data_IF_197766859633
#
_entry.id   IF_197766859633
#
_cell.length_a   1.000
_cell.length_b   1.000
_cell.length_c   1.000
_cell.angle_alpha   90.00
_cell.angle_beta   90.00
_cell.angle_gamma   90.00
#
_symmetry.space_group_name_H-M   'P 1'
#
loop_
_entity.id
_entity.type
_entity.pdbx_description
1 polymer ?
#
# COMPACT_ATOMS: atom_id res chain seq x y z
N UNK A 1 26.17 13.92 71.33
CA UNK A 1 26.43 13.17 69.91
C UNK A 1 26.09 12.06 68.97
N UNK A 2 25.63 12.75 67.74
CA UNK A 2 24.37 11.59 67.54
C UNK A 2 25.51 10.70 66.35
N UNK A 3 25.18 9.34 66.18
CA UNK A 3 25.65 8.28 65.55
C UNK A 3 25.35 8.55 64.09
N UNK A 4 26.39 8.63 63.28
CA UNK A 4 26.14 8.94 61.78
C UNK A 4 25.23 7.90 61.49
N UNK A 5 23.94 8.11 60.95
CA UNK A 5 23.67 7.42 59.93
C UNK A 5 23.85 6.56 58.87
N UNK A 6 24.45 5.44 59.54
CA UNK A 6 25.40 4.20 58.42
C UNK A 6 24.01 3.82 57.34
N UNK A 7 24.71 4.12 56.24
CA UNK A 7 23.80 3.45 55.10
C UNK A 7 24.39 2.03 54.65
N UNK A 8 23.30 1.37 55.24
CA UNK A 8 23.41 -0.25 54.90
C UNK A 8 22.63 -0.78 53.90
N UNK A 9 23.63 -1.15 53.27
CA UNK A 9 22.84 -2.10 51.80
C UNK A 9 22.31 -3.56 51.99
N UNK A 10 22.48 -4.07 53.28
CA UNK A 10 22.25 -5.04 53.90
C UNK A 10 20.85 -5.36 54.81
N UNK A 11 20.36 -6.18 55.30
CA UNK A 11 19.33 -6.06 56.22
C UNK A 11 19.95 -6.87 57.35
N UNK A 12 20.17 -6.49 58.58
CA UNK A 12 20.96 -7.02 59.75
C UNK A 12 20.82 -8.40 59.59
N UNK A 13 21.49 -8.66 60.42
CA UNK A 13 21.30 -10.40 60.86
C UNK A 13 20.49 -10.98 62.40
N UNK A 14 20.31 -11.57 62.60
CA UNK A 14 19.19 -12.17 63.45
C UNK A 14 20.29 -11.98 65.04
N UNK A 15 21.68 -12.59 64.77
CA UNK A 15 22.42 -11.77 65.86
C UNK A 15 22.68 -10.72 65.99
N UNK A 16 23.08 -9.93 65.29
CA UNK A 16 22.77 -7.94 65.37
C UNK A 16 21.37 -7.98 65.92
N UNK A 17 20.44 -8.54 65.78
CA UNK A 17 19.27 -8.29 66.18
C UNK A 17 18.88 -8.34 67.73
N UNK A 18 19.50 -9.47 67.80
CA UNK A 18 19.51 -10.03 69.16
C UNK A 18 20.04 -8.82 70.10
N UNK A 19 20.94 -9.00 69.69
CA UNK A 19 22.08 -7.75 70.56
C UNK A 19 21.57 -6.38 70.87
N UNK A 20 20.57 -6.42 69.61
CA UNK A 20 19.90 -4.99 69.73
C UNK A 20 18.75 -4.89 70.43
N UNK A 21 17.86 -6.23 70.55
CA UNK A 21 16.63 -6.45 71.28
C UNK A 21 17.40 -6.25 72.65
N UNK A 22 18.69 -6.94 73.42
CA UNK A 22 18.91 -7.17 74.92
C UNK A 22 19.43 -5.72 75.05
N UNK A 23 19.58 -4.77 74.33
CA UNK A 23 20.13 -3.19 74.82
C UNK A 23 18.68 -2.02 74.28
N UNK A 24 17.74 -2.57 73.29
CA UNK A 24 16.83 -1.90 73.51
C UNK A 24 15.33 -2.49 72.30
N UNK A 25 14.90 -2.97 72.78
CA UNK A 25 13.55 -4.00 72.80
C UNK A 25 12.65 -3.05 71.72
N UNK A 26 12.15 -2.31 71.80
CA UNK A 26 11.63 -0.50 70.90
C UNK A 26 12.13 -0.96 69.57
N UNK A 27 13.07 -0.25 69.27
CA UNK A 27 14.26 -0.95 68.39
C UNK A 27 14.30 -1.60 67.62
N UNK A 28 14.74 -2.98 68.37
CA UNK A 28 14.28 -4.29 67.72
C UNK A 28 12.86 -4.43 66.74
N UNK A 29 11.78 -4.46 68.09
CA UNK A 29 10.41 -4.30 67.28
C UNK A 29 10.08 -3.86 66.05
N UNK A 30 10.77 -1.85 65.71
CA UNK A 30 10.62 -1.16 64.67
C UNK A 30 11.37 -1.79 63.65
N UNK A 31 12.67 -2.33 64.07
CA UNK A 31 13.20 -3.50 62.70
C UNK A 31 12.61 -4.50 62.30
N UNK A 32 11.48 -5.54 62.91
CA UNK A 32 10.96 -6.43 62.50
C UNK A 32 10.23 -5.98 61.70
N UNK A 33 9.57 -5.11 62.23
CA UNK A 33 8.10 -4.66 61.61
C UNK A 33 8.13 -3.99 59.90
N UNK A 34 9.59 -2.98 59.99
CA UNK A 34 9.42 -2.80 58.95
C UNK A 34 10.52 -4.18 58.26
N UNK A 35 11.20 -4.51 58.47
CA UNK A 35 11.66 -5.69 57.38
C UNK A 35 10.44 -6.08 56.81
N UNK A 36 9.50 -6.18 57.35
CA UNK A 36 8.36 -7.31 57.08
C UNK A 36 7.61 -6.56 56.02
N UNK A 37 7.19 -5.21 56.36
CA UNK A 37 6.72 -4.30 55.26
C UNK A 37 7.52 -4.07 54.38
N UNK A 38 8.69 -4.14 54.37
CA UNK A 38 9.93 -3.76 53.21
C UNK A 38 9.93 -5.19 52.51
N UNK A 39 9.17 -6.20 53.01
CA UNK A 39 9.29 -7.27 52.07
C UNK A 39 8.32 -7.24 51.37
N UNK A 40 7.09 -7.32 51.97
CA UNK A 40 5.87 -6.86 51.45
C UNK A 40 5.60 -5.98 50.05
N UNK A 41 6.67 -4.81 50.55
CA UNK A 41 6.36 -3.87 49.41
C UNK A 41 7.05 -3.58 48.08
N UNK A 42 8.05 -4.77 48.57
CA UNK A 42 9.13 -5.35 47.32
C UNK A 42 8.46 -6.67 46.47
N UNK A 43 7.37 -7.45 47.45
CA UNK A 43 6.64 -8.61 46.15
C UNK A 43 5.33 -7.41 45.56
N UNK A 44 4.62 -6.59 45.83
CA UNK A 44 3.92 -5.72 45.49
C UNK A 44 4.56 -4.81 44.27
N UNK A 45 5.78 -4.74 44.16
CA UNK A 45 6.42 -4.56 43.01
C UNK A 45 6.68 -5.23 42.15
N UNK A 46 7.27 -6.31 42.63
CA UNK A 46 7.66 -7.31 41.42
C UNK A 46 5.91 -7.87 40.83
N UNK A 47 5.11 -7.94 41.57
CA UNK A 47 3.68 -8.45 41.03
C UNK A 47 3.33 -7.09 40.33
N UNK A 48 3.24 -5.87 40.25
CA UNK A 48 2.81 -4.97 39.61
C UNK A 48 3.92 -4.77 38.08
N UNK A 49 5.01 -5.13 38.50
CA UNK A 49 5.90 -4.96 37.52
C UNK A 49 5.36 -6.21 36.10
N UNK A 50 5.57 -7.40 36.73
CA UNK A 50 5.02 -8.10 35.66
C UNK A 50 3.44 -8.27 35.51
N UNK A 51 2.21 -7.65 35.73
CA UNK A 51 1.12 -7.59 35.66
C UNK A 51 1.25 -6.30 34.58
N UNK A 52 1.77 -5.40 34.27
CA UNK A 52 2.81 -3.85 33.44
C UNK A 52 3.34 -4.82 32.50
N UNK A 53 4.21 -5.54 32.25
CA UNK A 53 5.04 -6.51 31.39
C UNK A 53 3.59 -7.34 30.56
N UNK A 54 2.87 -8.10 31.55
CA UNK A 54 1.66 -8.84 30.57
C UNK A 54 0.94 -8.03 30.07
N UNK A 55 0.37 -6.73 30.43
CA UNK A 55 -0.57 -5.95 30.10
C UNK A 55 0.25 -5.23 28.80
N UNK A 56 1.67 -5.21 28.74
CA UNK A 56 2.12 -4.81 27.43
C UNK A 56 2.37 -5.72 26.57
N UNK A 57 2.61 -6.91 26.50
CA UNK A 57 2.72 -7.70 25.83
C UNK A 57 0.94 -8.14 24.88
N UNK A 58 0.18 -8.36 25.84
CA UNK A 58 -1.15 -8.13 25.24
C UNK A 58 -1.60 -7.31 24.57
N UNK A 59 -1.21 -5.86 25.29
CA UNK A 59 -1.44 -4.54 23.97
C UNK A 59 -0.68 -4.80 22.45
N UNK A 60 0.14 -4.89 22.99
CA UNK A 60 1.21 -5.05 21.56
C UNK A 60 0.83 -5.93 20.42
N UNK A 61 0.20 -7.50 20.97
CA UNK A 61 0.50 -8.75 20.35
C UNK A 61 -1.42 -7.94 19.83
N UNK A 62 -2.65 -7.30 20.11
CA UNK A 62 -3.44 -6.77 20.10
C UNK A 62 -3.41 -5.65 18.96
N UNK A 63 -2.69 -4.75 18.73
CA UNK A 63 -1.91 -3.83 18.02
C UNK A 63 -1.46 -4.62 16.55
N UNK A 64 -0.93 -5.51 16.75
CA UNK A 64 -0.17 -6.42 15.81
C UNK A 64 -1.44 -6.94 14.92
N UNK A 65 -2.55 -7.68 15.78
CA UNK A 65 -3.70 -8.32 15.24
C UNK A 65 -4.33 -7.04 14.18
N UNK A 66 -4.60 -6.18 15.09
CA UNK A 66 -5.58 -4.90 14.59
C UNK A 66 -4.82 -4.11 13.26
N UNK A 67 -3.43 -4.17 13.13
CA UNK A 67 -2.39 -3.87 12.03
C UNK A 67 -2.69 -5.02 10.46
N UNK A 68 -2.56 -5.82 11.18
CA UNK A 68 -2.98 -7.18 9.55
C UNK A 68 -4.61 -7.29 9.44
N UNK A 69 -5.68 -7.04 10.20
CA UNK A 69 -6.85 -6.95 10.00
C UNK A 69 -7.23 -5.66 9.19
N UNK A 70 -6.61 -4.42 9.57
CA UNK A 70 -6.04 -2.62 8.66
C UNK A 70 -5.85 -3.76 7.35
N UNK A 71 -4.96 -3.90 6.96
CA UNK A 71 -4.00 -4.35 5.86
C UNK A 71 -5.30 -5.31 5.12
N UNK A 72 -6.09 -6.19 5.40
CA UNK A 72 -6.76 -7.11 4.74
C UNK A 72 -7.81 -6.28 4.07
N UNK A 73 -8.45 -5.45 5.25
CA UNK A 73 -9.58 -4.70 4.41
C UNK A 73 -9.05 -3.39 3.91
N UNK A 74 -7.87 -3.04 3.58
CA UNK A 74 -7.57 -1.74 3.01
C UNK A 74 -7.25 -2.83 1.56
N UNK A 75 -6.54 -3.97 1.69
CA UNK A 75 -6.40 -4.92 0.09
C UNK A 75 -7.96 -4.44 -0.48
N UNK A 76 -8.86 -5.58 0.23
CA UNK A 76 -10.40 -5.50 0.11
C UNK A 76 -10.94 -4.42 -0.62
N UNK A 77 -10.84 -3.25 0.06
CA UNK A 77 -11.57 -1.88 -0.48
C UNK A 77 -10.77 -1.58 -1.77
N UNK A 78 -9.81 -1.81 -1.75
CA UNK A 78 -8.74 -1.64 -3.02
C UNK A 78 -9.25 -2.24 -4.29
N UNK A 79 -9.57 -3.42 -4.07
CA UNK A 79 -9.82 -4.23 -5.11
C UNK A 79 -11.57 -3.96 -4.80
N UNK A 80 -12.62 -3.69 -4.20
CA UNK A 80 -13.71 -3.80 -4.46
C UNK A 80 -13.91 -2.03 -5.56
N UNK A 81 -13.26 -0.70 -5.41
CA UNK A 81 -13.23 -0.12 -6.06
C UNK A 81 -12.48 -0.48 -7.55
N UNK A 82 -11.63 -1.14 -7.72
CA UNK A 82 -11.43 -1.79 -9.20
C UNK A 82 -12.27 -1.96 -10.06
N UNK A 83 -12.62 -3.55 -9.30
CA UNK A 83 -14.55 -4.16 -9.84
C UNK A 83 -15.87 -2.97 -9.93
N UNK A 84 -15.43 -1.39 -9.08
CA UNK A 84 -16.79 -1.48 -8.82
C UNK A 84 -16.69 -0.23 -10.57
N UNK A 85 -15.41 0.34 -11.23
CA UNK A 85 -14.87 0.84 -11.83
C UNK A 85 -14.98 0.02 -13.15
N UNK A 86 -14.56 -0.99 -13.11
CA UNK A 86 -14.66 -1.79 -14.43
C UNK A 86 -16.32 -2.40 -14.42
N UNK A 87 -17.52 -2.14 -13.53
CA UNK A 87 -18.81 -2.45 -13.24
C UNK A 87 -19.29 -1.45 -14.17
N UNK A 88 -18.92 0.12 -13.90
CA UNK A 88 -19.04 0.87 -13.99
C UNK A 88 -18.88 1.18 -15.67
N UNK A 89 -18.09 0.95 -16.12
CA UNK A 89 -17.43 1.06 -17.58
C UNK A 89 -18.33 -0.30 -18.42
N UNK A 90 -18.00 -1.15 -18.20
CA UNK A 90 -19.31 -2.40 -18.62
C UNK A 90 -21.17 -1.86 -18.57
N UNK A 91 -21.16 -1.30 -17.49
CA UNK A 91 -22.86 -0.87 -18.13
C UNK A 91 -22.90 0.35 -19.06
N UNK A 92 -21.57 1.42 -18.91
CA UNK A 92 -21.46 2.58 -19.82
C UNK A 92 -21.67 2.47 -21.02
N UNK A 93 -20.74 1.05 -21.31
CA UNK A 93 -20.80 0.41 -22.71
C UNK A 93 -22.23 -0.38 -23.06
N UNK A 94 -22.60 -0.91 -21.90
CA UNK A 94 -23.81 -1.68 -22.73
C UNK A 94 -24.95 -0.51 -22.85
N UNK A 95 -25.26 0.23 -22.03
CA UNK A 95 -26.21 1.28 -22.35
C UNK A 95 -25.76 2.31 -23.79
N UNK A 96 -24.38 2.09 -23.99
CA UNK A 96 -24.31 2.97 -25.26
C UNK A 96 -24.46 1.93 -26.58
N UNK A 97 -24.58 1.14 -26.47
CA UNK A 97 -24.91 -0.17 -27.24
C UNK A 97 -26.35 -0.39 -27.40
N UNK A 98 -27.46 0.24 -26.42
CA UNK A 98 -28.28 -0.11 -26.73
C UNK A 98 -28.76 0.96 -26.63
N UNK A 99 -28.50 2.13 -26.36
CA UNK A 99 -28.62 3.24 -27.33
C UNK A 99 -28.65 3.20 -29.23
N UNK A 100 -27.43 2.62 -29.33
CA UNK A 100 -27.33 2.83 -30.68
C UNK A 100 -28.35 1.72 -31.36
N UNK A 101 -28.54 0.11 -30.44
CA UNK A 101 -29.52 -0.57 -31.18
C UNK A 101 -31.00 0.07 -31.47
N UNK A 102 -31.36 0.72 -30.26
CA UNK A 102 -32.24 1.39 -30.48
C UNK A 102 -32.70 2.48 -31.45
N UNK A 103 -31.55 3.81 -31.74
CA UNK A 103 -31.25 4.37 -32.57
C UNK A 103 -31.53 3.25 -34.18
N UNK A 104 -30.67 2.55 -34.37
CA UNK A 104 -30.79 1.46 -35.35
C UNK A 104 -32.43 1.17 -35.70
N UNK A 105 -32.61 0.58 -34.86
CA UNK A 105 -34.73 0.15 -35.04
C UNK A 105 -35.72 1.40 -35.25
N UNK A 106 -35.36 2.47 -35.09
CA UNK A 106 -35.97 3.71 -35.24
C UNK A 106 -35.61 3.88 -36.38
N UNK A 107 -34.38 4.25 -36.87
CA UNK A 107 -33.67 4.45 -38.47
C UNK A 107 -34.59 3.29 -39.36
N UNK A 108 -34.48 1.98 -38.98
CA UNK A 108 -35.21 0.91 -40.06
C UNK A 108 -36.68 1.43 -40.22
N UNK A 109 -37.55 1.50 -38.88
CA UNK A 109 -38.79 1.86 -38.98
C UNK A 109 -39.04 2.76 -39.70
N UNK A 110 -38.25 4.08 -39.87
CA UNK A 110 -38.37 5.27 -40.45
C UNK A 110 -38.20 4.37 -41.94
N UNK A 111 -37.23 4.17 -42.12
CA UNK A 111 -36.80 3.84 -43.73
C UNK A 111 -38.39 2.83 -44.32
N UNK A 112 -38.60 1.97 -43.75
CA UNK A 112 -39.54 1.46 -43.98
C UNK A 112 -40.77 1.94 -44.25
N UNK A 113 -41.16 3.34 -43.44
CA UNK A 113 -42.21 4.24 -44.14
C UNK A 113 -42.20 5.03 -45.05
N UNK A 114 -41.07 5.23 -45.69
CA UNK A 114 -40.81 6.42 -46.70
C UNK A 114 -41.43 5.62 -48.41
N UNK A 115 -41.47 6.37 -49.40
CA UNK A 115 -41.80 6.40 -51.02
C UNK A 115 -40.76 6.11 -51.07
N UNK A 116 -40.60 4.71 -52.28
CA UNK A 116 -39.14 4.76 -53.17
C UNK A 116 -38.50 5.45 -53.40
N UNK A 117 -38.76 6.50 -53.96
CA UNK A 117 -38.48 7.70 -54.63
C UNK A 117 -37.40 8.40 -52.97
N UNK A 118 -37.45 7.97 -52.29
CA UNK A 118 -37.15 8.88 -50.90
C UNK A 118 -35.88 7.98 -50.24
N UNK A 119 -36.18 6.94 -50.43
CA UNK A 119 -35.14 5.47 -50.03
C UNK A 119 -34.04 5.71 -50.10
N UNK A 120 -33.83 6.35 -51.54
CA UNK A 120 -32.30 6.09 -52.11
C UNK A 120 -31.03 7.07 -51.42
N UNK A 121 -32.37 8.34 -51.25
CA UNK A 121 -31.67 9.70 -51.01
C UNK A 121 -31.02 9.60 -49.41
N UNK A 122 -31.59 8.79 -48.64
CA UNK A 122 -31.47 8.39 -47.04
C UNK A 122 -30.28 7.86 -47.07
N UNK A 123 -30.42 6.60 -48.01
CA UNK A 123 -29.15 5.45 -48.07
C UNK A 123 -27.87 6.04 -48.43
N UNK A 124 -28.01 7.00 -49.06
CA UNK A 124 -27.16 8.10 -49.75
C UNK A 124 -25.89 9.00 -48.57
N UNK A 125 -27.49 9.19 -47.44
CA UNK A 125 -26.76 10.49 -46.96
C UNK A 125 -26.61 9.80 -45.36
N UNK A 126 -26.54 8.32 -44.92
CA UNK A 126 -26.61 7.75 -43.94
C UNK A 126 -25.34 6.82 -44.62
N UNK A 127 -24.84 6.71 -44.88
CA UNK A 127 -23.36 6.12 -45.73
C UNK A 127 -22.65 7.37 -45.53
N UNK A 128 -22.38 8.69 -45.97
CA UNK A 128 -22.07 9.93 -45.39
C UNK A 128 -21.86 10.07 -44.12
N UNK A 129 -22.92 10.18 -43.40
CA UNK A 129 -23.06 10.19 -41.77
C UNK A 129 -22.11 8.75 -41.26
N UNK A 130 -21.63 8.04 -41.79
CA UNK A 130 -21.08 6.54 -41.20
C UNK A 130 -19.65 6.81 -41.50
N UNK A 131 -19.26 7.09 -42.48
CA UNK A 131 -18.10 7.89 -43.39
C UNK A 131 -17.70 8.96 -42.34
N UNK A 132 -18.26 10.13 -42.05
CA UNK A 132 -18.35 11.37 -41.14
C UNK A 132 -17.97 11.16 -39.77
N UNK A 133 -18.90 9.90 -39.52
CA UNK A 133 -18.80 9.59 -37.75
C UNK A 133 -17.14 8.92 -37.53
N UNK A 134 -16.66 7.58 -38.67
CA UNK A 134 -15.70 7.42 -38.71
C UNK A 134 -14.46 8.24 -38.76
N UNK A 135 -14.35 9.33 -39.44
CA UNK A 135 -13.80 10.34 -39.89
C UNK A 135 -13.56 10.72 -37.80
N UNK A 136 -14.17 11.23 -37.66
CA UNK A 136 -14.38 11.67 -36.21
C UNK A 136 -13.89 11.12 -35.06
N UNK A 137 -14.18 9.71 -35.37
CA UNK A 137 -13.47 8.83 -34.44
C UNK A 137 -11.81 8.41 -34.50
N UNK A 138 -11.47 8.55 -36.09
CA UNK A 138 -10.22 8.60 -36.01
C UNK A 138 -9.43 9.95 -35.80
N UNK A 139 -9.86 11.03 -35.78
CA UNK A 139 -9.58 12.34 -35.48
C UNK A 139 -9.60 12.23 -34.19
N UNK A 140 -10.46 11.63 -33.21
CA UNK A 140 -10.18 11.93 -31.62
C UNK A 140 -9.29 11.11 -30.84
N UNK A 141 -9.15 9.99 -32.15
CA UNK A 141 -8.37 8.76 -31.23
C UNK A 141 -6.86 8.77 -31.80
N UNK A 142 -6.37 9.85 -32.63
CA UNK A 142 -4.94 10.46 -33.02
C UNK A 142 -4.32 11.40 -32.02
N UNK A 143 -4.61 11.94 -30.88
CA UNK A 143 -4.34 13.15 -30.55
C UNK A 143 -4.27 12.75 -29.10
N UNK A 144 -4.99 11.69 -28.58
CA UNK A 144 -5.04 10.50 -27.17
C UNK A 144 -3.68 10.20 -26.84
N UNK A 145 -2.77 9.52 -27.61
CA UNK A 145 -1.41 8.67 -27.79
C UNK A 145 -0.19 9.94 -27.65
N UNK A 146 -0.59 10.89 -27.30
CA UNK A 146 0.46 12.13 -27.47
C UNK A 146 0.05 13.21 -26.34
N UNK A 147 -0.80 13.11 -25.45
CA UNK A 147 -0.60 13.65 -23.69
C UNK A 147 -0.46 13.02 -22.35
N UNK A 148 0.45 12.99 -22.10
CA UNK A 148 0.38 12.14 -20.51
C UNK A 148 2.04 12.34 -20.31
N UNK A 149 2.78 13.60 -19.80
CA UNK A 149 3.59 13.77 -18.88
C UNK A 149 3.08 14.73 -17.38
N UNK A 150 3.56 13.70 -16.84
CA UNK A 150 3.64 13.81 -15.51
C UNK A 150 5.05 13.70 -14.97
N UNK A 151 6.09 14.42 -15.27
CA UNK A 151 7.10 14.12 -14.78
C UNK A 151 8.65 13.35 -15.74
N UNK A 152 9.40 14.45 -16.43
CA UNK A 152 10.76 13.85 -17.00
C UNK A 152 10.61 13.44 -18.10
N UNK A 153 11.57 14.18 -18.90
CA UNK A 153 12.27 14.15 -20.08
C UNK A 153 11.94 13.18 -21.61
N UNK A 154 12.15 14.49 -22.27
CA UNK A 154 11.62 14.57 -23.70
C UNK A 154 12.59 13.65 -24.31
N UNK A 155 12.56 12.89 -25.11
CA UNK A 155 13.64 12.51 -26.32
C UNK A 155 12.55 12.39 -27.51
N UNK A 156 13.32 12.91 -28.72
CA UNK A 156 12.82 13.35 -30.22
C UNK A 156 12.54 11.63 -30.52
N UNK A 157 11.57 11.79 -31.26
CA UNK A 157 11.63 11.08 -32.45
C UNK A 157 11.28 9.49 -32.46
N UNK A 158 9.87 9.07 -32.87
CA UNK A 158 9.95 7.52 -34.27
C UNK A 158 8.71 7.75 -34.59
N UNK A 159 8.51 7.66 -35.39
CA UNK A 159 7.33 8.07 -36.36
C UNK A 159 6.52 6.95 -36.37
N UNK A 160 5.25 6.89 -36.52
CA UNK A 160 3.75 5.91 -36.44
C UNK A 160 4.39 4.40 -37.70
N UNK A 161 4.47 3.90 -37.36
CA UNK A 161 4.69 2.70 -38.55
C UNK A 161 3.13 1.83 -38.50
N UNK A 162 2.95 2.69 -39.69
CA UNK A 162 1.98 2.11 -41.20
C UNK A 162 2.28 2.47 -42.43
N UNK A 163 3.28 3.18 -42.71
CA UNK A 163 3.98 2.67 -44.54
C UNK A 163 4.44 1.60 -44.67
N UNK A 164 3.50 1.25 -45.91
CA UNK A 164 3.78 0.17 -46.94
C UNK A 164 4.57 -1.33 -46.68
N UNK A 165 3.75 -2.38 -47.09
CA UNK A 165 3.96 -3.28 -47.51
C UNK A 165 4.56 -2.97 -48.89
N UNK A 166 6.14 -2.81 -48.69
CA UNK A 166 6.76 -3.33 -49.66
C UNK A 166 8.44 -3.76 -49.11
N UNK A 167 8.52 -2.93 -48.13
CA UNK A 167 10.04 -3.17 -47.55
C UNK A 167 10.48 -4.11 -46.48
N UNK A 168 10.83 -4.99 -46.82
CA UNK A 168 11.07 -6.49 -45.85
C UNK A 168 12.28 -7.14 -46.21
N UNK A 169 13.00 -6.53 -47.29
CA UNK A 169 14.07 -7.18 -47.62
C UNK A 169 15.53 -6.49 -47.39
N UNK A 170 15.38 -4.99 -46.92
CA UNK A 170 16.49 -4.08 -46.87
C UNK A 170 16.67 -4.10 -45.82
N UNK A 171 16.62 -4.36 -44.33
CA UNK A 171 16.95 -3.84 -43.12
C UNK A 171 17.69 -4.84 -42.73
N UNK A 172 17.93 -6.38 -43.04
CA UNK A 172 18.72 -7.50 -42.43
C UNK A 172 20.30 -6.96 -42.57
N UNK A 173 20.64 -6.22 -43.72
CA UNK A 173 22.11 -6.31 -43.87
C UNK A 173 22.85 -5.53 -42.86
N UNK A 174 22.48 -4.38 -42.25
CA UNK A 174 22.97 -3.34 -41.69
C UNK A 174 23.64 -3.39 -39.99
N UNK A 175 23.69 -4.47 -39.83
CA UNK A 175 24.34 -5.01 -37.32
C UNK A 175 24.75 -5.93 -37.49
N UNK A 176 25.95 -5.65 -38.24
CA UNK A 176 27.18 -6.66 -37.71
C UNK A 176 27.91 -5.55 -37.55
N UNK A 177 27.88 -4.96 -36.05
CA UNK A 177 29.83 -4.68 -35.91
C UNK A 177 29.36 -4.05 -34.32
N UNK A 178 29.32 -4.54 -32.93
CA UNK A 178 30.00 -3.42 -31.97
C UNK A 178 31.08 -3.25 -32.14
N UNK A 179 31.97 -2.49 -30.82
CA UNK A 179 31.66 -2.50 -29.53
C UNK A 179 31.57 -1.34 -28.67
N UNK A 180 31.56 -1.17 -27.44
CA UNK A 180 32.22 -0.61 -26.41
C UNK A 180 31.63 0.84 -25.85
N UNK A 181 31.68 0.45 -24.15
CA UNK A 181 31.56 1.68 -23.38
C UNK A 181 30.47 1.34 -21.92
N UNK A 182 31.18 0.86 -20.83
CA UNK A 182 30.54 0.64 -19.52
C UNK A 182 29.98 2.14 -18.72
N UNK A 183 29.53 2.00 -17.89
CA UNK A 183 29.42 2.47 -16.59
C UNK A 183 28.22 1.79 -15.81
N UNK A 184 28.70 1.02 -14.70
CA UNK A 184 27.87 0.05 -13.57
C UNK A 184 28.26 0.85 -11.83
N UNK A 185 27.70 1.54 -11.48
CA UNK A 185 27.87 2.05 -10.50
C UNK A 185 26.43 0.89 -9.39
N UNK A 186 27.78 0.69 -8.68
CA UNK A 186 26.47 -0.18 -7.86
C UNK A 186 27.19 0.07 -5.99
N UNK A 187 26.59 0.23 -5.29
CA UNK A 187 26.06 0.57 -3.93
C UNK A 187 26.07 -0.72 -3.06
N UNK A 188 27.39 -1.35 -1.91
CA UNK A 188 27.59 -2.42 -1.59
C UNK A 188 26.40 -2.00 -0.16
N UNK A 189 25.27 -3.10 0.14
CA UNK A 189 25.24 -3.87 1.14
C UNK A 189 26.31 -4.30 1.95
N UNK A 190 25.76 -3.70 3.46
CA UNK A 190 26.88 -4.19 4.93
C UNK A 190 26.90 -5.43 5.35
N UNK A 191 28.04 -6.15 5.77
CA UNK A 191 28.26 -7.49 6.22
C UNK A 191 27.80 -7.76 7.76
N UNK A 192 27.47 -9.00 7.95
CA UNK A 192 26.75 -9.50 9.58
C UNK A 192 27.99 -9.32 10.05
N UNK A 193 27.91 -8.52 11.57
CA UNK A 193 28.86 -8.97 12.78
C UNK A 193 29.05 -10.14 13.30
N UNK A 194 30.04 -10.91 14.18
CA UNK A 194 29.75 -12.05 14.83
C UNK A 194 29.92 -11.80 16.13
N UNK A 195 29.01 -12.37 16.83
CA UNK A 195 28.50 -12.54 18.35
C UNK A 195 30.22 -12.79 19.25
N UNK A 196 30.04 -12.51 20.82
CA UNK A 196 31.00 -12.42 21.22
C UNK A 196 30.90 -13.74 22.21
N UNK A 197 31.93 -14.51 22.70
CA UNK A 197 32.01 -15.24 23.62
C UNK A 197 32.07 -14.75 25.08
#
# INVERSE_FOLDING_TARGET
>A
MEKPFEYRKRPLSHQELENIARSDPKRAKRIIINRKSALRAKEKKKLYTCKLEQRFQKLKSQAAQASLQFNLLQMEQKSLINENSMLKDHTKLTNQMTELQECKGFFFAYKSTLPPKLIGVLSFTAKIDVIRKEIKFYQHLVPTQMCGTVGGNMVNNLIPVWVNNSSMLATQALTLLHPVGQLSNQTPLPRPQPLPQ
#
